data_IF_803908621889
#
_entry.id   IF_803908621889
#
_cell.length_a   1.000
_cell.length_b   1.000
_cell.length_c   1.000
_cell.angle_alpha   90.00
_cell.angle_beta   90.00
_cell.angle_gamma   90.00
#
_symmetry.space_group_name_H-M   'P 1'
#
loop_
_entity.id
_entity.type
_entity.pdbx_description
1 polymer ?
#
# COMPACT_ATOMS: atom_id res chain seq x y z
N UNK A 1 -6.18 9.15 20.88
CA UNK A 1 -6.77 8.04 19.39
C UNK A 1 -6.46 9.51 18.64
N UNK A 2 -5.40 9.25 17.64
CA UNK A 2 -5.44 10.19 16.46
C UNK A 2 -6.63 10.13 15.47
N UNK A 3 -7.36 11.13 15.12
CA UNK A 3 -8.22 11.60 14.39
C UNK A 3 -8.04 10.19 13.10
N UNK A 4 -8.75 9.69 11.88
CA UNK A 4 -8.36 8.93 10.91
C UNK A 4 -8.36 10.06 10.26
N UNK A 5 -7.24 9.53 9.58
CA UNK A 5 -7.00 10.74 7.87
C UNK A 5 -7.93 10.53 6.81
N UNK A 6 -8.84 9.74 6.97
CA UNK A 6 -10.24 9.78 6.14
C UNK A 6 -11.13 10.77 6.91
N UNK A 7 -11.27 11.46 7.96
CA UNK A 7 -12.11 12.17 8.21
C UNK A 7 -11.64 13.38 8.15
N UNK A 8 -10.26 13.90 7.66
CA UNK A 8 -10.24 15.39 7.36
C UNK A 8 -10.45 15.58 5.91
N UNK A 9 -10.23 16.91 5.46
CA UNK A 9 -10.83 17.21 3.68
C UNK A 9 -9.40 17.09 3.25
N UNK A 10 -9.25 16.89 2.08
CA UNK A 10 -8.21 16.93 1.15
C UNK A 10 -7.30 17.93 1.28
N UNK A 11 -7.91 18.98 1.53
CA UNK A 11 -6.89 20.57 1.41
C UNK A 11 -6.20 20.56 2.90
N UNK A 12 -7.01 19.93 3.78
CA UNK A 12 -5.97 19.74 5.39
C UNK A 12 -5.26 18.51 5.23
N UNK A 13 -6.08 17.75 4.54
CA UNK A 13 -4.46 16.78 4.48
C UNK A 13 -2.84 16.91 3.82
N UNK A 14 -3.49 17.91 2.79
CA UNK A 14 -2.16 18.45 2.30
C UNK A 14 -1.72 19.10 2.94
N UNK A 15 -2.58 19.96 3.04
CA UNK A 15 -1.37 21.13 4.28
C UNK A 15 -0.99 20.64 5.44
N UNK A 16 -1.45 19.81 6.30
CA UNK A 16 -0.85 18.84 7.49
C UNK A 16 0.94 18.10 6.51
N UNK A 17 0.43 17.59 5.45
CA UNK A 17 1.91 16.83 4.81
C UNK A 17 2.68 18.15 4.37
N UNK A 18 2.50 18.80 3.76
CA UNK A 18 3.31 19.93 3.58
C UNK A 18 3.71 20.91 4.68
N UNK A 19 3.48 20.22 5.99
CA UNK A 19 3.93 20.81 6.83
C UNK A 19 5.09 20.62 7.84
N UNK A 20 6.03 21.13 8.79
CA UNK A 20 6.80 20.09 9.49
C UNK A 20 6.45 19.27 10.87
N UNK A 21 5.08 19.36 10.62
CA UNK A 21 4.38 17.98 11.44
C UNK A 21 5.09 16.82 11.25
N UNK A 22 5.50 15.50 12.40
CA UNK A 22 5.65 14.45 12.20
C UNK A 22 4.92 13.67 11.55
N UNK A 23 3.39 13.74 11.52
CA UNK A 23 2.40 12.82 10.76
C UNK A 23 1.39 13.77 10.17
N UNK A 24 1.00 13.79 8.99
CA UNK A 24 0.86 12.48 7.80
C UNK A 24 2.49 12.44 7.55
N UNK A 25 3.29 11.37 7.00
CA UNK A 25 4.22 11.03 6.20
C UNK A 25 4.15 9.99 5.31
N UNK A 26 5.22 10.47 4.38
CA UNK A 26 4.97 9.49 3.09
C UNK A 26 4.68 8.13 3.06
N UNK A 27 4.72 7.39 3.87
CA UNK A 27 3.86 6.20 4.30
C UNK A 27 2.51 6.40 4.32
N UNK A 28 1.80 6.61 5.58
CA UNK A 28 0.14 7.47 5.64
C UNK A 28 0.17 8.03 4.07
N UNK A 29 0.30 8.58 3.37
CA UNK A 29 0.03 9.73 2.31
C UNK A 29 0.57 8.55 1.11
N UNK A 30 1.04 7.58 1.14
CA UNK A 30 1.35 6.92 -0.02
C UNK A 30 0.15 5.12 -0.25
N UNK A 31 -0.28 4.72 1.01
CA UNK A 31 -1.24 4.35 1.57
C UNK A 31 -2.86 5.03 1.41
N UNK A 32 -2.84 6.07 1.58
CA UNK A 32 -3.80 7.40 1.13
C UNK A 32 -3.99 6.93 -0.30
N UNK A 33 -2.83 7.56 -1.29
CA UNK A 33 -3.37 7.28 -2.82
C UNK A 33 -2.77 5.73 -3.28
N UNK A 34 -2.50 4.90 -2.34
CA UNK A 34 -2.92 3.32 -2.90
C UNK A 34 -4.65 2.95 -2.76
N UNK A 35 -5.26 3.43 -1.81
CA UNK A 35 -6.56 3.53 -1.93
C UNK A 35 -7.46 4.27 -2.92
N UNK A 36 -7.04 5.19 -3.15
CA UNK A 36 -7.52 5.74 -4.78
C UNK A 36 -7.41 5.57 -5.78
N UNK A 37 -5.94 4.77 -6.00
CA UNK A 37 -5.89 3.53 -7.05
C UNK A 37 -6.91 2.82 -7.23
N UNK A 38 -6.98 2.39 -6.06
CA UNK A 38 -8.42 1.15 -5.87
C UNK A 38 -9.54 1.29 -6.56
N UNK A 39 -9.81 2.67 -5.53
CA UNK A 39 -11.54 3.07 -5.79
C UNK A 39 -11.33 3.36 -7.26
N UNK A 40 -10.42 4.03 -8.10
CA UNK A 40 -10.58 4.22 -9.44
C UNK A 40 -11.19 2.72 -10.14
N UNK A 41 -9.98 1.65 -9.79
CA UNK A 41 -10.64 -0.03 -10.39
C UNK A 41 -11.93 -0.08 -10.27
N UNK A 42 -12.31 0.09 -8.72
CA UNK A 42 -13.77 -0.16 -8.47
C UNK A 42 -14.65 0.57 -9.07
N UNK A 43 -14.58 1.69 -9.39
CA UNK A 43 -15.25 2.80 -10.17
C UNK A 43 -15.72 2.12 -11.97
N UNK A 44 -14.25 1.90 -12.25
CA UNK A 44 -14.59 1.32 -13.73
C UNK A 44 -15.37 -0.44 -13.65
N UNK A 45 -15.27 -0.75 -12.62
CA UNK A 45 -15.75 -2.11 -12.63
C UNK A 45 -17.55 -2.07 -12.23
N UNK A 46 -18.06 -0.89 -11.69
CA UNK A 46 -19.16 -0.83 -10.66
C UNK A 46 -19.67 -0.28 -12.06
N UNK A 47 -19.29 0.42 -13.00
CA UNK A 47 -19.55 1.07 -14.27
C UNK A 47 -19.85 0.11 -15.70
N UNK A 48 -18.75 -1.19 -15.45
CA UNK A 48 -19.14 -2.47 -15.53
C UNK A 48 -20.18 -3.46 -15.76
N UNK A 49 -20.74 -3.27 -14.47
CA UNK A 49 -21.56 -3.89 -13.93
C UNK A 49 -22.98 -3.27 -14.32
N UNK A 50 -23.11 -2.04 -14.22
CA UNK A 50 -24.42 -1.33 -14.26
C UNK A 50 -24.50 -1.60 -15.87
N UNK A 51 -23.75 -1.80 -16.71
CA UNK A 51 -24.27 -1.99 -18.44
C UNK A 51 -24.46 -3.59 -18.75
N UNK A 52 -24.86 -4.22 -17.65
CA UNK A 52 -25.01 -5.72 -17.55
C UNK A 52 -24.01 -6.77 -18.05
N UNK A 53 -22.63 -6.25 -17.20
CA UNK A 53 -21.78 -7.15 -16.57
C UNK A 53 -21.86 -8.58 -16.52
N UNK A 54 -21.19 -8.96 -16.37
CA UNK A 54 -20.90 -10.76 -16.24
C UNK A 54 -21.54 -10.95 -14.70
N UNK A 55 -21.92 -11.87 -14.25
CA UNK A 55 -21.55 -12.53 -12.90
C UNK A 55 -20.27 -12.29 -12.06
N UNK A 56 -19.63 -12.48 -12.51
CA UNK A 56 -18.10 -12.45 -11.93
C UNK A 56 -17.56 -10.99 -11.75
N UNK A 57 -17.93 -10.50 -12.09
CA UNK A 57 -18.13 -8.88 -11.40
C UNK A 57 -18.79 -8.41 -10.30
N UNK A 58 -19.41 -9.08 -9.94
CA UNK A 58 -20.20 -8.80 -8.06
C UNK A 58 -19.07 -9.49 -7.08
N UNK A 59 -18.20 -10.88 -7.83
CA UNK A 59 -16.90 -11.10 -6.80
C UNK A 59 -15.91 -10.46 -6.69
N UNK A 60 -15.38 -9.86 -7.69
CA UNK A 60 -14.45 -9.23 -7.90
C UNK A 60 -15.03 -7.34 -7.78
N UNK A 61 -16.01 -6.90 -7.53
CA UNK A 61 -16.32 -5.64 -6.40
C UNK A 61 -16.50 -6.29 -4.99
N UNK A 62 -16.53 -7.60 -4.93
CA UNK A 62 -16.30 -7.90 -3.14
C UNK A 62 -15.18 -7.71 -2.84
N UNK A 63 -14.04 -8.41 -3.41
CA UNK A 63 -12.73 -8.23 -3.52
C UNK A 63 -12.04 -6.94 -3.36
N UNK A 64 -12.22 -6.21 -3.90
CA UNK A 64 -12.08 -4.94 -4.40
C UNK A 64 -12.06 -3.85 -2.97
N UNK A 65 -13.53 -4.33 -2.60
CA UNK A 65 -14.43 -3.51 -1.58
C UNK A 65 -12.77 -3.95 -0.37
N UNK A 66 -12.44 -5.11 -0.02
CA UNK A 66 -12.05 -5.61 1.00
C UNK A 66 -10.42 -5.10 1.15
N UNK A 67 -10.15 -5.25 -0.30
CA UNK A 67 -9.20 -4.24 -0.43
C UNK A 67 -8.88 -3.01 -0.30
N UNK A 68 -9.93 -2.01 -0.83
CA UNK A 68 -9.67 -0.63 -0.12
C UNK A 68 -9.75 -0.35 1.22
N UNK A 69 -10.71 -1.20 2.12
CA UNK A 69 -10.67 -0.88 3.32
C UNK A 69 -9.12 -1.28 3.86
N UNK A 70 -8.59 -2.65 3.58
CA UNK A 70 -7.00 -2.58 3.96
C UNK A 70 -6.45 -1.28 3.87
N UNK A 71 -6.18 -0.99 2.52
CA UNK A 71 -5.20 0.38 2.22
C UNK A 71 -5.93 1.57 2.85
N UNK A 72 -7.40 1.73 3.10
CA UNK A 72 -7.82 2.44 4.07
C UNK A 72 -7.01 2.16 5.63
N UNK A 73 -7.36 1.11 5.90
CA UNK A 73 -6.48 1.09 7.70
C UNK A 73 -5.23 1.35 7.81
N UNK A 74 -4.60 1.25 6.31
CA UNK A 74 -3.09 1.17 6.33
C UNK A 74 -2.66 2.57 6.57
N UNK A 75 -3.13 3.23 6.36
CA UNK A 75 -2.51 4.83 6.31
C UNK A 75 -2.89 4.97 7.82
N UNK A 76 -4.36 5.06 8.91
CA UNK A 76 -3.88 5.18 9.89
C UNK A 76 -3.08 4.54 10.38
N UNK A 77 -2.73 3.42 10.42
CA UNK A 77 -1.59 2.37 10.99
C UNK A 77 -0.29 2.39 10.83
N UNK A 78 0.07 3.46 9.67
CA UNK A 78 1.20 3.91 9.58
C UNK A 78 1.50 5.50 10.88
N UNK A 79 0.57 6.28 10.73
CA UNK A 79 0.63 7.17 11.95
C UNK A 79 0.70 6.66 13.09
N UNK A 80 -0.10 5.64 13.93
CA UNK A 80 0.03 4.65 14.70
C UNK A 80 1.18 4.36 15.24
N UNK A 81 1.83 3.36 14.25
CA UNK A 81 3.16 3.10 14.36
C UNK A 81 4.32 3.77 14.55
N UNK A 82 4.01 5.03 13.87
CA UNK A 82 4.95 6.75 14.23
C UNK A 82 5.04 6.71 15.24
N UNK A 83 3.60 6.89 16.00
CA UNK A 83 3.74 7.38 17.18
C UNK A 83 3.76 6.28 18.17
N UNK A 84 3.86 5.32 17.98
CA UNK A 84 4.03 4.72 18.96
C UNK A 84 5.97 4.30 19.08
N UNK A 85 6.44 4.39 17.77
CA UNK A 85 7.86 4.86 17.61
C UNK A 85 8.80 5.80 18.88
N UNK A 86 7.43 7.14 18.39
CA UNK A 86 8.30 8.34 19.08
C UNK A 86 7.61 8.11 20.81
N UNK A 87 6.47 7.44 21.73
CA UNK A 87 6.26 6.94 22.63
C UNK A 87 7.39 6.04 23.27
N UNK A 88 8.23 4.97 22.86
CA UNK A 88 9.28 4.70 22.83
C UNK A 88 10.14 4.65 22.93
N UNK A 89 10.30 5.86 22.27
CA UNK A 89 12.11 6.79 22.31
C UNK A 89 11.50 7.65 23.61
N UNK A 90 10.73 8.29 24.55
CA UNK A 90 10.20 9.33 24.84
C UNK A 90 10.25 8.37 26.57
N UNK A 91 10.42 7.42 26.42
CA UNK A 91 10.92 6.59 28.22
C UNK A 91 11.56 7.22 28.90
N UNK A 92 11.28 7.07 30.08
CA UNK A 92 13.04 7.31 30.41
C UNK A 92 14.11 6.93 30.69
N UNK A 93 15.17 7.19 30.83
CA UNK A 93 16.71 6.40 30.27
C UNK A 93 17.64 7.00 31.42
N UNK A 94 17.18 7.51 32.75
CA UNK A 94 17.77 7.44 33.79
C UNK A 94 18.71 6.61 34.96
N UNK A 95 18.27 5.41 34.84
CA UNK A 95 18.55 4.31 35.50
C UNK A 95 18.82 3.17 34.82
N UNK A 96 19.68 2.18 35.27
CA UNK A 96 20.37 0.69 34.46
C UNK A 96 18.49 0.01 34.04
N UNK A 97 17.98 0.20 34.70
CA UNK A 97 16.30 -0.56 34.26
C UNK A 97 15.45 -0.15 33.15
N UNK A 98 15.53 1.93 33.53
CA UNK A 98 14.65 2.38 32.53
C UNK A 98 15.28 2.21 31.29
N UNK A 99 16.59 2.24 31.22
CA UNK A 99 17.97 2.12 29.71
C UNK A 99 17.38 0.87 29.31
N UNK A 100 16.88 -0.75 29.53
CA UNK A 100 17.04 -1.87 29.40
C UNK A 100 15.26 -1.62 28.85
N UNK A 101 14.58 -1.11 29.85
CA UNK A 101 13.01 -1.25 29.27
C UNK A 101 12.74 -0.34 27.62
N UNK A 102 13.43 0.42 28.30
CA UNK A 102 13.29 1.73 26.87
C UNK A 102 13.64 1.01 25.17
N UNK A 103 15.02 0.25 25.69
CA UNK A 103 15.78 -0.35 24.88
C UNK A 103 15.03 -1.26 23.90
N UNK A 104 14.39 -2.29 24.88
CA UNK A 104 13.19 -2.93 24.29
C UNK A 104 12.49 -2.69 23.57
N UNK A 105 11.62 -1.20 24.41
CA UNK A 105 10.59 -0.64 23.73
C UNK A 105 10.76 -0.38 22.03
N UNK A 106 11.91 0.30 22.28
CA UNK A 106 12.32 1.33 20.83
C UNK A 106 12.85 -0.13 19.65
N UNK A 107 13.17 -0.95 20.36
CA UNK A 107 13.71 -1.92 19.28
C UNK A 107 11.90 -2.38 18.85
N UNK A 108 11.09 -2.91 19.71
CA UNK A 108 9.91 -3.35 19.59
C UNK A 108 9.14 -2.97 18.08
N UNK A 109 9.17 -1.31 18.72
CA UNK A 109 8.66 -0.09 18.04
C UNK A 109 9.33 0.03 16.27
N UNK A 110 10.45 -0.08 16.44
CA UNK A 110 11.02 0.10 15.17
C UNK A 110 11.14 -1.26 14.29
N UNK A 111 10.94 -2.96 14.94
CA UNK A 111 10.16 -3.60 14.00
C UNK A 111 9.15 -3.59 13.48
N UNK A 112 8.22 -2.98 14.37
CA UNK A 112 7.01 -2.70 14.00
C UNK A 112 6.95 -1.74 12.52
N UNK A 113 6.82 -0.91 12.62
CA UNK A 113 7.38 0.54 12.07
C UNK A 113 8.30 0.01 10.36
N UNK A 114 9.17 -0.76 11.07
CA UNK A 114 9.25 -1.41 9.26
C UNK A 114 8.27 -2.58 8.88
N UNK A 115 7.51 -3.34 9.40
CA UNK A 115 6.96 -4.02 9.34
C UNK A 115 5.60 -3.75 8.51
N UNK A 116 5.32 -2.66 8.82
CA UNK A 116 4.03 -1.89 8.85
C UNK A 116 3.63 -1.47 7.36
N UNK A 117 5.27 -0.72 6.73
CA UNK A 117 5.23 -0.33 5.29
C UNK A 117 5.51 -1.87 4.55
N UNK A 118 5.64 -2.34 5.29
CA UNK A 118 6.28 -3.52 3.84
C UNK A 118 4.82 -4.28 4.20
N UNK A 119 3.82 -4.80 4.95
CA UNK A 119 2.93 -4.93 4.90
C UNK A 119 1.87 -4.72 3.80
N UNK A 120 2.00 -3.32 4.18
CA UNK A 120 1.63 -2.45 3.37
C UNK A 120 1.28 -2.16 1.73
N UNK A 121 2.31 -2.40 1.56
CA UNK A 121 2.96 -2.53 0.16
C UNK A 121 2.86 -3.56 -0.58
N UNK A 122 2.87 -4.50 0.69
CA UNK A 122 1.82 -6.07 -0.31
C UNK A 122 0.77 -6.17 -0.70
N UNK A 123 -0.08 -5.42 0.72
CA UNK A 123 -1.85 -5.10 0.24
C UNK A 123 -1.73 -4.72 -1.18
N UNK A 124 -0.63 -3.65 -1.31
CA UNK A 124 -1.07 -3.13 -2.83
C UNK A 124 0.01 -3.51 -3.97
N UNK A 125 0.94 -4.72 -3.62
CA UNK A 125 0.45 -5.82 -4.56
C UNK A 125 -0.73 -7.06 -4.74
N UNK A 126 -1.36 -7.22 -3.72
CA UNK A 126 -2.67 -7.69 -3.92
C UNK A 126 -3.32 -7.38 -4.52
N UNK A 127 -3.65 -5.76 -4.39
CA UNK A 127 -4.52 -4.60 -5.55
C UNK A 127 -3.74 -4.98 -6.62
N UNK A 128 -3.22 -4.78 -6.94
CA UNK A 128 -2.40 -4.85 -8.60
C UNK A 128 -2.84 -6.40 -9.08
N UNK A 129 -2.60 -7.34 -8.14
CA UNK A 129 -3.03 -8.71 -9.04
C UNK A 129 -4.54 -8.45 -9.53
N UNK A 130 -5.13 -8.10 -7.74
CA UNK A 130 -6.77 -7.97 -8.63
C UNK A 130 -7.17 -7.24 -9.59
N UNK A 131 -6.59 -6.09 -9.91
CA UNK A 131 -6.97 -4.77 -10.94
C UNK A 131 -6.76 -5.65 -12.18
N UNK A 132 -5.46 -6.60 -12.46
CA UNK A 132 -4.79 -7.48 -13.74
C UNK A 132 -6.35 -8.14 -13.52
N UNK A 133 -6.97 -8.94 -12.60
CA UNK A 133 -7.68 -9.96 -12.44
C UNK A 133 -9.06 -9.69 -12.81
N UNK A 134 -9.61 -8.38 -12.93
CA UNK A 134 -10.93 -7.85 -13.31
C UNK A 134 -10.39 -7.26 -15.00
N UNK A 135 -9.33 -6.99 -14.77
CA UNK A 135 -8.98 -6.16 -16.09
C UNK A 135 -9.66 -7.13 -17.57
N UNK A 136 -10.18 -8.27 -17.91
CA UNK A 136 -10.79 -8.81 -19.22
C UNK A 136 -12.25 -8.16 -19.15
N UNK A 137 -12.79 -8.34 -17.71
CA UNK A 137 -14.14 -7.86 -17.89
C UNK A 137 -14.36 -6.26 -18.21
N UNK A 138 -13.61 -5.71 -17.79
CA UNK A 138 -13.68 -3.86 -18.23
C UNK A 138 -13.44 -3.78 -19.55
N UNK A 139 -14.75 -2.81 -20.09
CA UNK A 139 -14.42 -2.59 -21.70
C UNK A 139 -14.94 -1.10 -21.74
N UNK A 140 -14.50 -0.50 -22.55
CA UNK A 140 -14.72 0.66 -23.43
C UNK A 140 -13.82 1.62 -22.82
N UNK A 141 -14.12 3.13 -22.41
CA UNK A 141 -13.47 4.19 -21.99
C UNK A 141 -12.89 4.10 -20.37
N UNK A 142 -13.49 3.04 -19.48
CA UNK A 142 -13.29 2.86 -18.27
C UNK A 142 -11.81 2.42 -18.29
N UNK A 143 -11.24 1.40 -19.27
CA UNK A 143 -10.17 0.49 -19.00
C UNK A 143 -9.13 2.02 -18.94
N UNK A 144 -8.93 3.01 -18.97
CA UNK A 144 -7.87 3.79 -18.66
C UNK A 144 -7.81 4.12 -17.01
N UNK A 145 -9.34 4.08 -16.58
CA UNK A 145 -9.18 4.43 -15.21
C UNK A 145 -8.78 2.82 -14.25
N UNK A 146 -8.71 1.54 -15.00
CA UNK A 146 -8.13 0.46 -14.50
C UNK A 146 -6.54 1.02 -14.41
N UNK A 147 -5.94 1.20 -15.46
CA UNK A 147 -4.57 1.69 -15.89
C UNK A 147 -4.36 2.96 -14.82
N UNK A 148 -5.29 3.99 -15.07
CA UNK A 148 -4.57 5.25 -13.89
C UNK A 148 -4.01 5.10 -12.54
N UNK A 149 -5.81 4.00 -11.86
CA UNK A 149 -5.73 2.70 -11.10
C UNK A 149 -4.41 2.35 -10.65
N UNK A 150 -3.56 1.79 -11.10
CA UNK A 150 -2.62 0.20 -11.44
C UNK A 150 -1.17 1.58 -10.99
N UNK A 151 -1.06 2.44 -11.95
CA UNK A 151 -0.38 3.58 -11.94
C UNK A 151 0.41 4.12 -10.36
N UNK A 152 -1.21 4.71 -10.31
CA UNK A 152 -0.70 4.82 -8.44
C UNK A 152 -0.28 3.73 -7.65
N UNK A 153 -1.22 3.09 -7.85
CA UNK A 153 -0.87 1.28 -6.84
C UNK A 153 0.63 1.11 -7.28
N UNK A 154 1.24 0.81 -8.45
CA UNK A 154 2.73 0.99 -8.28
C UNK A 154 3.31 2.28 -7.58
N UNK A 155 2.84 3.46 -7.45
CA UNK A 155 3.30 4.70 -7.37
C UNK A 155 3.88 4.60 -5.74
N UNK A 156 2.22 4.00 -4.77
CA UNK A 156 3.00 3.98 -3.75
C UNK A 156 3.34 2.71 -2.94
N UNK A 157 3.22 1.52 -3.79
CA UNK A 157 4.14 0.40 -3.36
C UNK A 157 5.71 1.18 -3.33
N UNK A 158 6.35 1.49 -4.21
CA UNK A 158 7.34 2.12 -4.48
C UNK A 158 7.65 3.02 -3.13
N UNK A 159 6.48 3.78 -3.10
CA UNK A 159 6.89 5.37 -1.90
C UNK A 159 6.82 4.29 -0.38
N UNK A 160 5.61 3.34 -0.50
CA UNK A 160 5.54 2.88 1.09
C UNK A 160 6.98 2.08 1.24
N UNK A 161 7.85 1.18 0.36
CA UNK A 161 8.98 0.82 0.50
C UNK A 161 10.04 1.67 1.22
N UNK A 162 9.88 2.94 -0.04
CA UNK A 162 10.93 4.02 1.04
C UNK A 162 11.15 4.04 2.53
N UNK A 163 9.81 4.03 3.50
CA UNK A 163 9.58 4.07 4.78
C UNK A 163 10.32 2.69 5.54
N UNK A 164 10.39 1.76 4.97
CA UNK A 164 10.93 0.10 5.50
C UNK A 164 12.05 0.63 5.30
N UNK A 165 12.80 0.89 4.18
CA UNK A 165 14.19 1.50 3.53
C UNK A 165 14.72 2.01 4.50
N UNK A 166 14.26 3.36 4.88
CA UNK A 166 14.80 4.28 5.87
C UNK A 166 14.78 3.74 7.01
N UNK A 167 13.89 2.82 8.44
CA UNK A 167 13.70 2.20 9.02
C UNK A 167 14.98 0.90 8.95
N UNK A 168 14.89 0.10 7.99
CA UNK A 168 16.46 -0.82 8.27
C UNK A 168 17.40 -0.16 8.02
N UNK A 169 17.91 1.08 7.07
CA UNK A 169 19.24 1.67 7.10
C UNK A 169 19.48 1.69 9.05
N UNK A 170 18.26 2.18 9.59
CA UNK A 170 19.24 2.51 11.39
C UNK A 170 19.11 1.53 12.35
N UNK A 171 18.46 0.41 11.45
CA UNK A 171 19.16 -1.33 12.11
C UNK A 171 20.37 -1.90 12.17
N UNK A 172 21.45 -1.42 11.28
CA UNK A 172 22.74 -2.23 10.78
C UNK A 172 22.63 -2.92 10.02
N UNK A 173 23.55 -3.58 10.25
CA UNK A 173 23.75 -5.00 9.16
C UNK A 173 23.57 -6.19 9.84
N UNK A 174 22.24 -6.61 10.72
CA UNK A 174 21.90 -7.55 11.15
C UNK A 174 21.50 -8.53 10.43
N UNK A 175 21.01 -9.68 10.46
CA UNK A 175 20.35 -10.80 10.09
C UNK A 175 18.66 -10.27 9.70
N UNK A 176 18.10 -9.62 10.59
CA UNK A 176 16.99 -9.16 10.64
C UNK A 176 16.60 -7.68 9.64
N UNK A 177 17.79 -7.31 9.51
CA UNK A 177 17.89 -6.00 8.45
C UNK A 177 18.07 -7.01 7.20
N UNK A 178 18.65 -7.95 6.50
CA UNK A 178 19.00 -8.75 5.81
C UNK A 178 17.79 -9.09 5.33
N UNK A 179 17.10 -9.49 6.57
CA UNK A 179 15.36 -10.61 6.17
C UNK A 179 14.61 -9.77 5.19
N UNK A 180 14.54 -8.03 6.05
CA UNK A 180 13.47 -6.97 5.77
C UNK A 180 13.76 -6.36 4.41
N UNK A 181 15.39 -6.77 3.84
CA UNK A 181 15.97 -6.38 2.62
C UNK A 181 15.39 -7.33 1.43
N UNK A 182 15.46 -8.18 1.91
CA UNK A 182 15.22 -9.66 0.66
C UNK A 182 13.60 -9.43 0.57
N UNK A 183 12.70 -9.61 1.68
CA UNK A 183 11.61 -9.16 1.54
C UNK A 183 10.59 -7.84 0.78
N UNK A 184 11.97 -6.74 0.97
CA UNK A 184 11.34 -5.99 0.62
C UNK A 184 11.84 -5.39 -1.22
N UNK A 185 13.04 -6.46 -1.54
CA UNK A 185 12.72 -6.65 -3.34
C UNK A 185 12.56 -7.42 -3.72
N UNK A 186 11.24 -8.54 -2.57
CA UNK A 186 10.24 -9.39 -3.06
C UNK A 186 8.79 -8.87 -3.95
N UNK A 187 8.55 -8.02 -2.95
CA UNK A 187 7.06 -6.88 -2.87
C UNK A 187 7.73 -5.90 -4.41
N UNK A 188 8.83 -5.49 -4.39
CA UNK A 188 8.86 -4.39 -5.33
C UNK A 188 8.80 -5.23 -6.45
N UNK A 189 9.57 -6.57 -6.62
CA UNK A 189 9.48 -7.60 -8.17
C UNK A 189 8.56 -7.51 -8.61
N UNK A 190 7.48 -8.45 -7.50
CA UNK A 190 5.88 -8.24 -7.69
C UNK A 190 5.24 -7.12 -8.00
N UNK A 191 5.27 -5.74 -7.43
CA UNK A 191 4.26 -5.07 -7.85
C UNK A 191 4.80 -4.47 -9.14
N UNK A 192 6.08 -4.17 -9.59
CA UNK A 192 6.38 -4.29 -10.88
C UNK A 192 6.01 -5.09 -12.20
N UNK A 193 6.01 -6.35 -11.56
CA UNK A 193 5.55 -7.33 -12.78
C UNK A 193 3.92 -7.50 -12.28
N UNK A 194 3.48 -7.24 -11.64
CA UNK A 194 1.86 -7.11 -11.73
C UNK A 194 1.38 -5.89 -12.72
N UNK A 195 1.99 -5.01 -12.07
CA UNK A 195 1.88 -3.26 -12.91
C UNK A 195 1.53 -4.02 -14.57
N UNK A 196 3.39 -4.13 -14.95
CA UNK A 196 3.22 -4.59 -16.18
C UNK A 196 2.54 -5.73 -16.75
N UNK A 197 1.75 -6.42 -16.07
CA UNK A 197 0.34 -7.31 -16.97
C UNK A 197 -0.44 -6.57 -17.22
N UNK A 198 -1.02 -5.35 -16.52
CA UNK A 198 -2.04 -4.42 -16.58
C UNK A 198 -1.91 -3.68 -18.39
N UNK A 199 -0.59 -3.06 -18.20
CA UNK A 199 -0.45 -2.20 -19.53
C UNK A 199 -0.07 -2.87 -20.72
N UNK A 200 -0.01 -3.93 -20.67
CA UNK A 200 0.50 -4.80 -22.05
C UNK A 200 -1.46 -4.74 -22.48
N UNK A 201 -1.28 -4.51 -23.87
CA UNK A 201 -2.74 -4.56 -24.26
C UNK A 201 -3.66 -6.23 -23.92
N UNK A 202 -4.90 -5.66 -23.78
CA UNK A 202 -5.72 -6.55 -23.19
C UNK A 202 -5.50 -7.93 -24.74
N UNK A 203 -5.56 -7.44 -25.52
CA UNK A 203 -5.84 -9.01 -26.83
C UNK A 203 -4.56 -9.80 -26.47
N UNK A 204 -3.51 -9.56 -26.32
CA UNK A 204 -2.10 -9.92 -26.20
C UNK A 204 -1.96 -10.48 -24.92
N UNK A 205 -2.67 -10.52 -24.01
CA UNK A 205 -2.62 -11.04 -23.03
C UNK A 205 -3.39 -12.04 -22.55
N UNK A 206 -4.34 -12.73 -22.83
CA UNK A 206 -5.78 -13.28 -23.20
C UNK A 206 -5.42 -14.19 -24.60
N UNK A 207 -5.07 -13.69 -25.65
CA UNK A 207 -4.75 -15.10 -26.36
C UNK A 207 -4.51 -16.45 -26.07
N UNK A 208 -5.21 -17.10 -26.52
CA UNK A 208 -4.80 -18.64 -26.38
C UNK A 208 -3.91 -18.75 -27.09
N UNK A 209 -2.52 -19.32 -27.28
CA UNK A 209 -1.89 -20.07 -28.09
C UNK A 209 -2.04 -20.64 -29.27
N UNK A 210 -3.56 -21.69 -29.66
CA UNK A 210 -4.45 -22.18 -30.17
C UNK A 210 -5.11 -21.43 -31.19
N UNK A 211 -4.83 -20.09 -31.51
CA UNK A 211 -6.00 -19.24 -32.79
C UNK A 211 -4.80 -19.20 -33.74
N UNK A 212 -3.56 -19.56 -33.94
CA UNK A 212 -2.65 -19.40 -35.17
C UNK A 212 -2.23 -20.76 -35.76
N UNK A 213 -3.40 -21.50 -36.36
CA UNK A 213 -2.77 -22.47 -37.25
C UNK A 213 -4.36 -22.45 -37.94
#
# INVERSE_FOLDING_TARGET
MTDSLWEVNLAELRARTASPSPTPGGGSVAAVTAAFGCALVLMALEITARRGGDPAVGEGLTAGRTLLERLGAAADRDVELFEDYLRARRLPKSTGEERAVRQAAVEAASVAATEGPLSAAADVVETLEWAFSVLPVVTGTVVSDVRAGADLLLGSALATLRGAEANVALMGDDSAARAFTARMDAVRRAAVAAHGRIEVPTQQVFSSPEESR
#
